data_IF_729788931743
#
_entry.id   IF_729788931743
#
_cell.length_a   1.000
_cell.length_b   1.000
_cell.length_c   1.000
_cell.angle_alpha   90.00
_cell.angle_beta   90.00
_cell.angle_gamma   90.00
#
_symmetry.space_group_name_H-M   'P 1'
#
loop_
_entity.id
_entity.type
_entity.pdbx_description
1 polymer ?
#
# COMPACT_ATOMS: atom_id res chain seq x y z
N UNK A 1 14.14 -39.99 6.17
CA UNK A 1 12.99 -39.58 5.18
C UNK A 1 12.39 -38.31 5.92
N UNK A 2 12.36 -37.41 5.14
CA UNK A 2 11.81 -35.32 5.64
C UNK A 2 10.30 -35.78 5.09
N UNK A 3 9.55 -35.72 6.34
CA UNK A 3 8.03 -35.32 5.75
C UNK A 3 7.83 -34.25 5.07
N UNK A 4 8.26 -34.14 4.41
CA UNK A 4 7.37 -32.81 3.53
C UNK A 4 5.78 -32.60 3.43
N UNK A 5 5.71 -31.53 4.63
CA UNK A 5 4.55 -31.51 5.15
C UNK A 5 3.84 -30.70 3.87
N UNK A 6 2.76 -31.44 2.92
CA UNK A 6 2.32 -30.71 1.54
C UNK A 6 1.75 -29.61 2.17
N UNK A 7 1.65 -28.95 0.93
CA UNK A 7 1.37 -27.09 1.47
C UNK A 7 0.09 -27.02 1.92
N UNK A 8 -0.10 -26.70 2.71
CA UNK A 8 -1.68 -26.43 3.39
C UNK A 8 -2.27 -25.87 1.97
N UNK A 9 -3.15 -26.33 1.39
CA UNK A 9 -3.39 -25.23 0.57
C UNK A 9 -4.86 -24.75 0.71
N UNK A 10 -4.76 -23.31 0.73
CA UNK A 10 -6.31 -22.84 0.76
C UNK A 10 -7.39 -23.26 0.36
N UNK A 11 -8.50 -23.74 1.52
CA UNK A 11 -9.60 -23.97 0.77
C UNK A 11 -10.73 -22.35 0.84
N UNK A 12 -10.68 -22.16 -0.36
CA UNK A 12 -10.87 -21.00 -1.00
C UNK A 12 -12.58 -21.18 -0.32
N UNK A 13 -13.69 -22.02 -0.30
CA UNK A 13 -14.63 -22.17 0.28
C UNK A 13 -14.64 -21.49 1.65
N UNK A 14 -13.79 -21.45 2.31
CA UNK A 14 -13.60 -21.05 3.83
C UNK A 14 -13.67 -18.87 3.78
N UNK A 15 -13.17 -18.62 2.90
CA UNK A 15 -12.93 -17.86 2.70
C UNK A 15 -14.21 -16.88 1.72
N UNK A 16 -15.11 -17.49 1.03
CA UNK A 16 -15.77 -16.99 -0.18
C UNK A 16 -16.84 -16.03 0.65
N UNK A 17 -17.21 -15.52 1.51
CA UNK A 17 -17.73 -14.85 2.38
C UNK A 17 -16.60 -13.32 2.34
N UNK A 18 -15.32 -13.32 2.47
CA UNK A 18 -14.13 -12.47 2.66
C UNK A 18 -14.45 -12.02 1.27
N UNK A 19 -14.05 -12.47 0.17
CA UNK A 19 -13.67 -12.18 -1.05
C UNK A 19 -15.05 -11.68 -1.92
N UNK A 20 -16.34 -12.14 -1.61
CA UNK A 20 -17.48 -11.46 -1.65
C UNK A 20 -17.68 -9.86 -1.61
N UNK A 21 -17.87 -10.22 0.11
CA UNK A 21 -17.88 -8.86 0.60
C UNK A 21 -16.81 -7.56 0.45
N UNK A 22 -15.45 -7.90 -0.08
CA UNK A 22 -14.10 -7.07 -0.04
C UNK A 22 -14.54 -6.97 -1.62
N UNK A 23 -14.68 -7.80 -2.49
CA UNK A 23 -15.06 -7.59 -3.61
C UNK A 23 -16.02 -6.55 -4.19
N UNK A 24 -17.00 -6.69 -3.32
CA UNK A 24 -18.61 -5.85 -3.28
C UNK A 24 -18.09 -4.44 -2.51
N UNK A 25 -17.76 -4.42 -1.79
CA UNK A 25 -16.67 -3.11 -0.80
C UNK A 25 -16.09 -2.15 -2.05
N UNK A 26 -15.34 -3.16 -2.83
CA UNK A 26 -14.46 -2.60 -4.02
C UNK A 26 -14.84 -1.48 -4.91
N UNK A 27 -15.96 -2.76 -5.82
CA UNK A 27 -17.31 -2.08 -6.37
C UNK A 27 -18.18 -0.66 -6.02
N UNK A 28 -18.66 -0.95 -4.84
CA UNK A 28 -19.11 0.43 -3.75
C UNK A 28 -18.16 1.56 -3.99
N UNK A 29 -16.54 0.90 -2.85
CA UNK A 29 -15.65 2.58 -3.37
C UNK A 29 -15.11 2.76 -4.47
N UNK A 30 -15.27 2.12 -5.26
CA UNK A 30 -15.43 2.60 -7.06
C UNK A 30 -16.33 3.93 -7.17
N UNK A 31 -17.66 3.33 -7.24
CA UNK A 31 -18.76 4.43 -7.55
C UNK A 31 -18.56 5.36 -6.50
N UNK A 32 -18.52 5.24 -5.04
CA UNK A 32 -18.87 6.26 -4.30
C UNK A 32 -17.66 7.38 -3.87
N UNK A 33 -16.19 6.85 -4.64
CA UNK A 33 -14.62 7.56 -5.27
C UNK A 33 -15.34 8.59 -6.30
N UNK A 34 -15.76 7.95 -7.21
CA UNK A 34 -16.36 8.73 -8.94
C UNK A 34 -17.06 9.41 -8.47
N UNK A 35 -18.64 9.19 -7.54
CA UNK A 35 -19.23 10.76 -6.59
C UNK A 35 -19.14 11.86 -6.31
N UNK A 36 -17.86 11.27 -5.32
CA UNK A 36 -17.38 12.29 -4.43
C UNK A 36 -16.17 13.49 -5.34
N UNK A 37 -15.37 12.99 -6.32
CA UNK A 37 -14.47 13.83 -7.16
C UNK A 37 -15.41 14.58 -7.98
N UNK A 38 -16.48 14.10 -8.31
CA UNK A 38 -17.50 14.89 -9.33
C UNK A 38 -18.20 16.41 -8.41
N UNK A 39 -18.16 15.53 -7.12
CA UNK A 39 -19.26 17.22 -6.04
C UNK A 39 -17.93 17.78 -5.50
N UNK A 40 -16.42 17.30 -4.97
CA UNK A 40 -15.58 18.12 -4.45
C UNK A 40 -14.51 19.36 -4.95
N UNK A 41 -14.76 18.53 -6.18
CA UNK A 41 -14.04 19.56 -7.50
C UNK A 41 -13.76 21.18 -7.02
N UNK A 42 -15.03 21.63 -6.90
CA UNK A 42 -14.98 22.89 -6.78
C UNK A 42 -14.59 23.74 -5.57
N UNK A 43 -14.83 22.68 -4.51
CA UNK A 43 -14.42 23.02 -3.12
C UNK A 43 -13.02 23.21 -3.11
N UNK A 44 -12.26 21.93 -3.96
CA UNK A 44 -10.79 22.22 -3.56
C UNK A 44 -10.18 23.33 -4.33
N UNK A 45 -10.76 23.79 -5.12
CA UNK A 45 -10.39 24.99 -5.88
C UNK A 45 -10.60 26.28 -4.87
N UNK A 46 -11.82 26.22 -4.34
CA UNK A 46 -12.11 27.75 -3.34
C UNK A 46 -11.03 27.61 -1.94
N UNK A 47 -10.50 25.90 -1.57
CA UNK A 47 -9.70 26.22 -0.80
C UNK A 47 -8.20 26.26 -0.92
N UNK A 48 -8.02 26.98 -2.14
CA UNK A 48 -6.49 26.89 -3.29
C UNK A 48 -5.60 25.58 -3.69
N UNK A 49 -6.98 24.40 -3.34
CA UNK A 49 -5.35 23.35 -3.49
C UNK A 49 -6.36 22.83 -4.88
N UNK A 50 -5.37 23.62 -6.06
CA UNK A 50 -5.79 23.44 -7.73
C UNK A 50 -4.36 23.38 -8.38
N UNK A 51 -4.10 22.89 -9.21
CA UNK A 51 -2.73 23.39 -10.20
C UNK A 51 -3.10 23.66 -11.99
N UNK A 52 -2.48 24.18 -12.23
CA UNK A 52 -2.63 24.23 -13.74
C UNK A 52 -1.59 23.17 -14.70
N UNK A 53 -2.57 22.53 -15.63
CA UNK A 53 -1.98 21.94 -16.63
C UNK A 53 -0.78 22.19 -17.88
N UNK A 54 0.14 22.16 -17.23
CA UNK A 54 1.33 22.54 -17.76
C UNK A 54 1.54 22.28 -18.87
N UNK A 55 1.04 20.67 -19.34
CA UNK A 55 0.87 20.28 -20.88
C UNK A 55 -0.29 20.49 -21.58
N UNK A 56 -1.19 21.62 -21.37
CA UNK A 56 -1.89 22.17 -21.86
C UNK A 56 -1.46 23.50 -22.84
N UNK A 57 -1.87 23.96 -23.83
CA UNK A 57 -2.01 25.29 -24.21
C UNK A 57 -2.81 26.43 -23.52
N UNK A 58 -3.72 26.15 -23.01
CA UNK A 58 -4.35 27.24 -21.92
C UNK A 58 -4.04 26.87 -20.70
N UNK A 59 -3.08 26.36 -20.15
CA UNK A 59 -2.80 25.29 -19.02
C UNK A 59 -4.56 25.68 -17.90
N UNK A 60 -5.24 24.80 -18.07
CA UNK A 60 -6.63 24.99 -17.00
C UNK A 60 -6.08 24.16 -15.97
N UNK A 61 -6.60 25.72 -15.08
CA UNK A 61 -6.68 24.74 -13.47
C UNK A 61 -7.45 24.31 -13.41
N UNK A 62 -7.08 22.88 -12.73
CA UNK A 62 -7.83 21.92 -12.21
C UNK A 62 -7.43 21.75 -10.63
N UNK A 63 -8.29 21.04 -10.26
CA UNK A 63 -8.58 21.00 -8.72
C UNK A 63 -7.37 19.66 -8.57
N UNK A 64 -6.87 19.96 -7.53
CA UNK A 64 -5.54 19.37 -6.91
C UNK A 64 -5.83 18.30 -5.62
N UNK A 65 -4.80 17.24 -5.13
CA UNK A 65 -4.99 16.67 -4.36
C UNK A 65 -6.21 15.57 -4.19
N UNK A 66 -6.43 15.54 -4.96
CA UNK A 66 -7.81 14.75 -5.35
C UNK A 66 -7.72 13.18 -4.68
N UNK A 67 -6.58 12.58 -4.79
CA UNK A 67 -6.25 11.61 -4.01
C UNK A 67 -6.73 11.13 -2.54
N UNK A 68 -7.10 12.47 -1.66
CA UNK A 68 -7.24 12.25 -0.28
C UNK A 68 -8.80 11.68 -0.86
N UNK A 69 -9.86 12.11 -1.72
CA UNK A 69 -11.33 11.48 -1.63
C UNK A 69 -11.01 9.81 -1.82
N UNK A 70 -10.65 9.41 -2.64
CA UNK A 70 -10.36 8.16 -2.92
C UNK A 70 -9.43 7.54 -1.87
N UNK A 71 -8.52 7.70 -1.17
CA UNK A 71 -7.78 7.45 0.41
C UNK A 71 -8.52 7.40 1.58
N UNK A 72 -9.73 8.54 1.25
CA UNK A 72 -10.97 8.44 2.56
C UNK A 72 -11.53 7.61 2.38
N UNK A 73 -12.00 7.22 1.11
CA UNK A 73 -13.08 5.90 0.95
C UNK A 73 -12.01 4.53 1.21
N UNK A 74 -11.34 4.22 0.72
CA UNK A 74 -10.58 3.47 0.69
C UNK A 74 -10.24 3.17 2.40
N UNK A 75 -10.08 3.66 2.97
CA UNK A 75 -9.69 3.37 4.45
C UNK A 75 -11.34 3.87 5.65
N UNK A 76 -11.87 4.05 5.22
CA UNK A 76 -13.71 3.57 5.30
C UNK A 76 -13.87 2.25 5.17
N UNK A 77 -13.67 1.49 4.08
CA UNK A 77 -14.01 0.61 3.28
C UNK A 77 -13.07 -0.61 4.30
N UNK A 78 -11.77 -0.62 4.38
CA UNK A 78 -10.51 -0.61 4.95
C UNK A 78 -11.40 -1.23 6.28
N UNK A 79 -11.66 0.14 6.93
CA UNK A 79 -12.64 -0.51 8.49
C UNK A 79 -13.65 -1.34 8.48
N UNK A 80 -14.76 -1.00 7.59
CA UNK A 80 -15.95 -1.82 7.32
C UNK A 80 -15.64 -3.60 7.33
N UNK A 81 -14.43 -3.42 6.23
CA UNK A 81 -14.13 -5.05 6.01
C UNK A 81 -13.42 -5.85 7.53
N UNK A 82 -12.44 -4.99 8.60
CA UNK A 82 -11.53 -5.28 9.48
C UNK A 82 -12.46 -6.89 10.11
N UNK A 83 -14.24 -6.57 10.80
CA UNK A 83 -14.85 -7.69 11.39
C UNK A 83 -14.75 -8.80 10.88
N UNK A 84 -14.36 -8.79 9.56
CA UNK A 84 -15.02 -10.09 8.53
C UNK A 84 -13.90 -11.37 8.45
N UNK A 85 -12.88 -10.94 8.11
CA UNK A 85 -11.89 -12.05 8.27
C UNK A 85 -11.84 -12.11 9.97
N UNK A 86 -11.35 -11.55 11.26
CA UNK A 86 -11.42 -12.13 12.56
C UNK A 86 -13.01 -12.80 13.08
N UNK A 87 -13.54 -12.85 12.31
CA UNK A 87 -15.33 -12.87 12.57
C UNK A 87 -15.45 -13.83 13.75
N UNK A 88 -14.40 -15.31 13.45
CA UNK A 88 -14.69 -16.26 14.17
C UNK A 88 -14.38 -15.89 14.97
N UNK A 89 -13.11 -15.27 15.51
CA UNK A 89 -12.66 -14.74 16.99
C UNK A 89 -13.39 -13.63 17.03
N UNK A 90 -13.75 -13.08 16.79
CA UNK A 90 -14.56 -12.00 17.31
C UNK A 90 -15.89 -12.83 18.12
N UNK A 91 -16.42 -13.56 17.45
CA UNK A 91 -17.48 -14.16 17.92
C UNK A 91 -17.61 -15.11 19.17
N UNK A 92 -16.06 -15.87 18.74
CA UNK A 92 -15.54 -16.52 20.12
C UNK A 92 -15.14 -15.70 21.28
N UNK A 93 -14.74 -14.55 20.77
CA UNK A 93 -14.18 -14.05 22.36
C UNK A 93 -15.33 -13.19 23.18
N UNK A 94 -16.37 -12.59 22.57
CA UNK A 94 -17.83 -11.95 23.14
C UNK A 94 -18.65 -13.51 23.58
N UNK A 95 -18.51 -15.16 23.35
CA UNK A 95 -18.91 -16.15 23.65
C UNK A 95 -18.26 -16.39 25.09
N UNK A 96 -16.61 -15.86 25.09
CA UNK A 96 -16.05 -16.75 26.12
C UNK A 96 -16.19 -15.74 27.27
N UNK A 97 -16.19 -14.13 27.23
CA UNK A 97 -17.02 -13.03 27.89
C UNK A 97 -18.23 -13.68 28.50
N UNK A 98 -19.27 -14.19 27.98
CA UNK A 98 -20.39 -14.59 28.57
C UNK A 98 -20.03 -15.95 29.40
N UNK A 99 -19.12 -16.71 28.74
CA UNK A 99 -18.98 -17.92 29.71
C UNK A 99 -18.27 -17.60 31.42
N UNK A 100 -17.74 -16.72 30.90
CA UNK A 100 -16.14 -16.48 32.03
C UNK A 100 -16.94 -15.51 33.20
N UNK A 101 -18.53 -15.06 32.80
CA UNK A 101 -19.11 -14.30 33.61
C UNK A 101 -19.86 -15.31 34.39
N UNK A 102 -19.78 -16.51 34.48
CA UNK A 102 -20.50 -17.74 35.25
C UNK A 102 -19.35 -18.82 35.19
N UNK A 103 -18.52 -18.78 36.35
CA UNK A 103 -17.81 -19.90 36.97
C UNK A 103 -16.19 -20.21 35.96
N UNK A 104 -15.58 -20.46 36.24
CA UNK A 104 -13.92 -21.08 35.98
C UNK A 104 -14.01 -22.55 35.96
N UNK A 105 -13.86 -23.45 35.18
CA UNK A 105 -13.31 -24.37 35.32
C UNK A 105 -12.25 -24.90 34.10
N UNK A 106 -11.40 -24.99 33.99
CA UNK A 106 -10.41 -25.89 32.83
C UNK A 106 -10.25 -26.40 31.54
N UNK A 107 -9.84 -25.94 30.59
CA UNK A 107 -8.32 -25.89 30.51
C UNK A 107 -7.63 -24.70 29.55
N UNK A 108 -8.16 -23.59 29.72
CA UNK A 108 -8.37 -22.12 29.77
C UNK A 108 -7.05 -21.89 28.85
N UNK A 109 -6.03 -21.99 29.36
CA UNK A 109 -4.64 -21.53 28.86
C UNK A 109 -4.61 -21.72 27.63
N UNK A 110 -4.82 -23.02 27.35
CA UNK A 110 -4.50 -23.34 25.92
C UNK A 110 -5.31 -22.98 24.85
N UNK A 111 -6.65 -22.46 25.27
CA UNK A 111 -7.91 -21.99 24.05
C UNK A 111 -7.43 -20.23 23.88
N UNK A 112 -6.37 -19.67 25.01
CA UNK A 112 -6.46 -18.50 25.49
C UNK A 112 -5.03 -18.48 24.99
N UNK A 113 -4.15 -18.94 24.59
CA UNK A 113 -2.92 -18.96 24.37
C UNK A 113 -2.81 -19.13 22.59
N UNK A 114 -3.73 -19.99 22.05
CA UNK A 114 -4.05 -20.09 20.78
C UNK A 114 -4.60 -18.93 20.02
N UNK A 115 -5.75 -18.37 20.36
CA UNK A 115 -6.57 -17.15 20.19
C UNK A 115 -5.35 -16.00 20.43
N UNK A 116 -4.93 -15.71 21.48
CA UNK A 116 -3.80 -14.85 21.60
C UNK A 116 -2.96 -14.94 20.25
N UNK A 117 -2.04 -15.97 20.01
CA UNK A 117 -1.41 -15.99 18.77
C UNK A 117 -2.53 -15.38 17.58
N UNK A 118 -3.45 -16.08 17.29
CA UNK A 118 -3.70 -15.49 15.96
C UNK A 118 -4.14 -13.92 16.27
N UNK A 119 -4.39 -13.29 17.08
CA UNK A 119 -4.94 -11.91 17.27
C UNK A 119 -3.63 -11.34 16.95
N UNK A 120 -2.03 -11.74 17.91
CA UNK A 120 -0.72 -11.49 17.30
C UNK A 120 -0.75 -11.25 16.17
N UNK A 121 -1.25 -12.51 15.40
CA UNK A 121 0.12 -12.46 14.04
C UNK A 121 -0.54 -12.39 12.89
N UNK A 122 -1.95 -11.74 12.99
CA UNK A 122 -3.33 -11.35 11.72
C UNK A 122 -3.45 -10.21 12.22
N UNK A 123 -4.09 -9.98 13.41
CA UNK A 123 -4.92 -8.13 13.50
C UNK A 123 -4.01 -7.19 13.70
N UNK A 124 -3.19 -7.29 14.07
CA UNK A 124 -1.90 -6.38 15.00
C UNK A 124 -1.13 -6.04 13.68
N UNK A 125 -0.93 -7.06 12.40
CA UNK A 125 -0.42 -6.51 11.01
C UNK A 125 -1.00 -5.86 10.28
N UNK A 126 -2.58 -6.02 10.59
CA UNK A 126 -3.75 -5.52 9.64
C UNK A 126 -3.99 -4.25 10.32
N UNK A 127 -4.40 -4.16 11.64
CA UNK A 127 -4.16 -2.71 12.46
C UNK A 127 -3.03 -1.65 12.09
N UNK A 128 -1.31 -2.61 12.09
CA UNK A 128 -0.47 -1.36 11.81
C UNK A 128 -0.09 -1.10 10.30
N UNK A 129 -0.52 -2.35 9.47
CA UNK A 129 -1.06 -1.66 7.99
C UNK A 129 -1.97 -0.82 7.89
N UNK A 130 -2.74 -0.56 8.34
CA UNK A 130 -3.84 0.67 8.36
C UNK A 130 -3.40 1.64 9.00
N UNK A 131 -2.44 1.63 10.18
CA UNK A 131 -2.55 2.83 10.45
C UNK A 131 -1.20 3.78 9.92
N UNK A 132 -0.38 3.05 9.59
CA UNK A 132 0.84 2.94 8.38
C UNK A 132 0.20 3.79 7.28
N UNK A 133 -0.81 3.46 6.86
CA UNK A 133 -1.21 3.97 5.68
C UNK A 133 -1.88 5.15 5.73
N UNK A 134 -3.11 5.39 6.65
CA UNK A 134 -3.55 6.46 7.20
C UNK A 134 -2.63 7.56 7.89
N UNK A 135 -1.38 7.11 8.18
CA UNK A 135 -0.46 8.30 8.72
C UNK A 135 0.05 8.86 7.54
N UNK A 136 0.55 8.11 6.59
CA UNK A 136 0.94 8.40 5.16
C UNK A 136 -0.27 9.13 4.64
N UNK A 137 -1.55 8.70 4.38
CA UNK A 137 -2.17 9.69 3.64
C UNK A 137 -2.66 11.07 3.93
N UNK A 138 -2.75 11.16 5.75
CA UNK A 138 -2.74 12.51 6.27
C UNK A 138 -1.09 13.36 6.06
N UNK A 139 -0.14 12.65 6.11
CA UNK A 139 1.18 13.23 5.80
C UNK A 139 1.10 13.65 4.45
N UNK A 140 0.86 13.02 3.26
CA UNK A 140 1.09 13.16 2.39
C UNK A 140 -0.22 14.18 1.92
N UNK A 141 -1.39 14.61 2.55
CA UNK A 141 -2.25 15.57 2.68
C UNK A 141 -1.98 17.14 2.43
N UNK A 142 -0.94 16.75 4.16
CA UNK A 142 0.01 17.75 4.67
C UNK A 142 0.67 18.33 3.67
N UNK A 143 1.48 17.54 3.14
CA UNK A 143 2.49 17.99 2.01
C UNK A 143 2.01 18.49 1.07
N UNK A 144 0.97 18.43 0.45
CA UNK A 144 0.05 18.84 -0.68
C UNK A 144 -0.39 20.22 -0.02
N UNK A 145 -0.66 20.34 0.91
CA UNK A 145 -1.19 21.99 1.66
C UNK A 145 -0.27 22.67 1.91
N UNK A 146 0.82 21.98 2.80
CA UNK A 146 2.17 22.99 3.43
C UNK A 146 3.25 23.19 2.29
N UNK A 147 3.09 22.31 1.25
CA UNK A 147 4.40 22.69 0.13
C UNK A 147 5.73 22.18 1.08
N UNK A 148 5.77 20.75 1.78
CA UNK A 148 7.12 20.65 2.36
C UNK A 148 8.32 20.53 1.74
N UNK A 149 9.47 21.11 2.27
CA UNK A 149 10.75 20.49 1.78
C UNK A 149 10.90 18.96 1.67
N UNK A 150 11.86 19.03 0.78
CA UNK A 150 12.52 17.20 0.35
C UNK A 150 12.70 16.22 1.34
N UNK A 151 13.36 17.22 2.42
CA UNK A 151 14.36 16.44 3.44
C UNK A 151 12.68 15.62 4.30
N UNK A 152 11.46 16.68 4.61
CA UNK A 152 10.53 15.90 5.29
C UNK A 152 9.83 14.88 4.37
N UNK A 153 9.70 14.83 2.94
CA UNK A 153 9.04 14.04 1.99
C UNK A 153 10.18 12.32 2.31
N UNK A 154 11.68 12.25 3.09
CA UNK A 154 12.27 11.29 3.05
C UNK A 154 11.90 10.83 4.58
N UNK A 155 11.88 11.81 5.60
CA UNK A 155 11.47 11.58 6.86
C UNK A 155 9.90 10.98 7.10
N UNK A 156 8.92 11.85 6.84
CA UNK A 156 7.50 11.10 6.88
C UNK A 156 7.75 9.94 6.35
N UNK A 157 7.87 8.99 4.75
CA UNK A 157 7.71 7.79 5.40
C UNK A 157 8.60 7.06 5.78
N UNK A 158 9.50 7.43 6.43
CA UNK A 158 10.24 6.39 7.72
C UNK A 158 9.10 6.49 8.43
N UNK A 159 8.92 7.61 9.30
CA UNK A 159 7.86 7.76 10.60
C UNK A 159 6.86 6.39 10.19
N UNK A 160 6.18 6.97 9.33
CA UNK A 160 4.88 5.83 8.95
C UNK A 160 5.08 5.20 8.54
N UNK A 161 6.43 4.19 8.30
CA UNK A 161 6.45 2.75 8.20
C UNK A 161 6.74 2.03 9.86
N UNK A 162 7.00 2.90 10.48
CA UNK A 162 7.22 2.64 12.12
C UNK A 162 6.33 1.54 12.72
N UNK A 163 4.89 1.73 12.61
CA UNK A 163 3.79 0.42 12.96
C UNK A 163 4.47 -1.08 12.45
N UNK A 164 4.71 -0.88 11.04
CA UNK A 164 4.54 -2.37 10.28
C UNK A 164 6.12 -2.93 11.18
N UNK A 165 7.04 -1.64 10.97
CA UNK A 165 8.43 -2.41 11.43
C UNK A 165 8.17 -2.86 12.87
N UNK A 166 7.41 -2.33 13.83
CA UNK A 166 7.44 -2.66 14.96
C UNK A 166 6.62 -4.24 15.37
N UNK A 167 5.62 -4.48 14.24
CA UNK A 167 5.04 -5.23 14.31
C UNK A 167 5.98 -6.60 13.89
N UNK A 168 6.70 -6.77 12.68
CA UNK A 168 7.84 -7.55 12.25
C UNK A 168 8.70 -8.03 13.56
N UNK A 169 9.30 -6.39 14.48
CA UNK A 169 10.11 -6.78 15.30
C UNK A 169 9.50 -7.85 16.09
N UNK A 170 7.81 -7.36 16.81
CA UNK A 170 7.37 -7.89 18.24
C UNK A 170 6.65 -9.64 17.53
N UNK A 171 6.77 -9.94 15.87
CA UNK A 171 6.49 -11.21 15.36
C UNK A 171 7.65 -11.92 15.38
N UNK A 172 8.92 -11.42 15.64
CA UNK A 172 10.08 -12.34 15.66
C UNK A 172 10.41 -12.45 13.97
N UNK A 173 10.20 -11.69 13.31
CA UNK A 173 9.99 -11.74 11.98
C UNK A 173 11.45 -11.99 11.61
N UNK A 174 12.08 -12.93 10.17
CA UNK A 174 12.77 -13.32 9.68
C UNK A 174 13.88 -12.11 9.35
N UNK A 175 15.06 -11.69 9.92
CA UNK A 175 16.08 -10.93 9.07
C UNK A 175 16.90 -11.58 8.06
N UNK A 176 16.92 -12.23 7.68
CA UNK A 176 17.52 -13.02 6.73
C UNK A 176 16.50 -12.47 5.59
N UNK A 177 18.05 -12.57 4.44
CA UNK A 177 17.37 -12.14 2.82
C UNK A 177 18.02 -13.60 1.87
N UNK A 178 17.18 -13.83 1.05
CA UNK A 178 17.63 -14.75 -0.17
C UNK A 178 18.84 -14.20 -0.96
N UNK A 179 20.01 -14.52 -1.18
CA UNK A 179 20.92 -14.02 -2.00
C UNK A 179 20.22 -14.78 -3.51
N UNK A 180 20.78 -13.03 -4.37
CA UNK A 180 20.49 -13.73 -5.63
C UNK A 180 21.50 -14.83 -6.13
N UNK A 181 20.73 -15.54 -7.60
CA UNK A 181 21.60 -16.92 -8.04
C UNK A 181 23.44 -16.53 -8.00
N UNK A 182 23.73 -15.41 -8.93
CA UNK A 182 25.37 -15.14 -9.41
C UNK A 182 26.08 -14.82 -8.28
N UNK A 183 25.39 -14.99 -6.74
CA UNK A 183 26.42 -14.31 -5.10
C UNK A 183 26.03 -15.56 -4.86
N UNK A 184 25.95 -16.61 -5.06
CA UNK A 184 25.31 -17.79 -3.92
C UNK A 184 26.60 -18.40 -3.61
N UNK A 185 27.36 -18.22 -4.73
CA UNK A 185 28.99 -18.81 -4.42
C UNK A 185 29.24 -18.25 -3.51
N UNK A 186 29.35 -17.17 -2.84
CA UNK A 186 30.27 -16.15 -2.08
C UNK A 186 29.40 -16.08 -1.02
N UNK A 187 28.35 -15.76 -0.57
CA UNK A 187 27.46 -15.60 0.85
C UNK A 187 26.48 -16.64 0.75
N UNK A 188 26.01 -17.63 0.18
CA UNK A 188 25.17 -18.67 0.46
C UNK A 188 23.76 -18.23 -0.24
N UNK A 189 22.98 -19.54 0.50
CA UNK A 189 21.56 -19.42 -0.59
C UNK A 189 21.03 -17.93 0.72
N UNK A 190 21.21 -17.65 1.54
CA UNK A 190 20.11 -16.60 2.37
C UNK A 190 21.11 -15.85 3.26
N UNK A 191 21.39 -14.27 3.41
CA UNK A 191 22.21 -13.98 4.54
C UNK A 191 21.31 -13.55 5.64
N UNK A 192 22.02 -13.51 6.87
CA UNK A 192 21.60 -12.70 7.76
C UNK A 192 21.97 -11.01 7.68
N UNK A 193 20.95 -9.92 7.61
CA UNK A 193 21.71 -8.59 7.43
C UNK A 193 21.32 -7.82 8.65
N UNK A 194 20.42 -8.84 9.61
CA UNK A 194 20.71 -8.52 11.09
C UNK A 194 19.50 -6.46 11.09
N UNK A 195 19.99 -5.63 12.01
CA UNK A 195 19.52 -4.40 12.06
C UNK A 195 19.48 -3.81 10.76
N UNK A 196 19.81 -4.23 9.28
CA UNK A 196 20.24 -3.17 8.32
C UNK A 196 18.82 -4.09 7.86
N UNK A 197 18.25 -5.09 7.89
CA UNK A 197 17.06 -5.48 7.33
C UNK A 197 15.69 -4.67 7.89
N UNK A 198 15.68 -3.54 9.19
CA UNK A 198 14.87 -2.72 9.34
C UNK A 198 14.89 -1.54 8.65
N UNK A 199 15.89 -1.09 8.27
CA UNK A 199 16.64 0.07 7.80
C UNK A 199 15.95 -0.13 5.85
N UNK A 200 16.34 -1.47 5.32
CA UNK A 200 15.50 -1.83 4.05
C UNK A 200 14.16 -1.66 4.31
N UNK A 201 13.35 -2.11 5.62
CA UNK A 201 11.77 -2.04 5.19
C UNK A 201 11.49 -0.61 4.93
N UNK A 202 12.23 0.33 6.03
CA UNK A 202 11.94 2.08 6.05
C UNK A 202 12.17 2.54 4.72
N UNK A 203 13.00 2.05 3.99
CA UNK A 203 13.69 2.81 3.12
C UNK A 203 13.05 2.00 1.99
N UNK A 204 12.29 0.86 1.95
CA UNK A 204 11.33 0.30 1.06
C UNK A 204 9.93 1.35 0.89
N UNK A 205 9.51 2.06 2.14
CA UNK A 205 8.65 2.17 2.17
C UNK A 205 9.08 4.15 1.50
N UNK A 206 10.31 4.85 1.87
CA UNK A 206 10.35 6.03 1.45
C UNK A 206 10.48 6.02 -0.17
N UNK A 207 10.75 4.79 -0.95
CA UNK A 207 11.38 4.51 -2.13
C UNK A 207 9.85 4.18 -2.81
N UNK A 208 8.97 3.70 -2.19
CA UNK A 208 7.87 3.15 -2.57
C UNK A 208 6.94 4.40 -3.21
N UNK A 209 6.49 5.27 -2.10
CA UNK A 209 6.16 7.01 -2.07
C UNK A 209 6.68 7.97 -2.64
N UNK A 210 8.48 8.04 -2.51
CA UNK A 210 8.92 9.32 -3.68
C UNK A 210 9.23 8.75 -5.23
N UNK A 211 9.61 6.94 -5.25
CA UNK A 211 9.38 6.57 -7.01
C UNK A 211 8.01 6.42 -7.99
N UNK A 212 6.99 6.51 -7.05
CA UNK A 212 5.28 6.92 -8.02
C UNK A 212 5.36 8.47 -8.13
N UNK A 213 6.16 9.12 -6.98
CA UNK A 213 5.97 10.56 -6.81
C UNK A 213 6.90 11.60 -8.45
N UNK A 214 8.05 10.59 -8.29
CA UNK A 214 9.10 11.18 -9.15
C UNK A 214 8.75 10.82 -10.55
N UNK A 215 8.32 9.90 -10.82
CA UNK A 215 7.54 9.49 -11.95
C UNK A 215 6.25 9.91 -12.24
N UNK A 216 5.87 10.85 -12.48
CA UNK A 216 4.81 11.81 -12.42
C UNK A 216 4.81 12.72 -13.44
N UNK A 217 3.75 13.63 -13.80
CA UNK A 217 3.60 14.98 -14.38
C UNK A 217 2.82 14.78 -15.79
N UNK A 218 2.13 13.75 -16.58
CA UNK A 218 1.82 13.44 -17.37
C UNK A 218 -0.05 12.56 -16.98
N UNK A 219 -0.75 13.61 -17.77
CA UNK A 219 -2.25 13.02 -17.67
C UNK A 219 -2.31 11.67 -17.12
N UNK A 220 -2.93 11.25 -15.86
CA UNK A 220 -3.30 9.86 -15.67
C UNK A 220 -1.83 8.78 -15.34
N UNK A 221 -0.45 9.19 -15.21
CA UNK A 221 0.18 8.20 -14.92
C UNK A 221 0.53 7.58 -13.40
N UNK A 222 0.22 8.51 -12.97
CA UNK A 222 0.30 7.80 -11.17
C UNK A 222 -0.70 7.65 -10.74
N UNK A 223 -1.62 7.67 -10.68
CA UNK A 223 -2.66 6.39 -11.13
C UNK A 223 -2.79 5.35 -12.30
N UNK A 224 -1.79 5.18 -13.15
CA UNK A 224 -2.10 4.43 -14.13
C UNK A 224 -1.63 3.42 -13.80
N UNK A 225 -0.05 3.77 -13.44
CA UNK A 225 1.30 3.26 -13.08
C UNK A 225 0.45 2.25 -11.66
N UNK A 226 -0.31 2.76 -10.90
CA UNK A 226 -0.10 2.70 -9.86
C UNK A 226 -1.93 1.25 -9.99
N UNK A 227 -1.86 1.07 -10.17
CA UNK A 227 -3.45 0.50 -11.53
C UNK A 227 -2.62 -0.95 -12.10
N UNK A 228 -1.86 -0.63 -12.57
CA UNK A 228 -1.07 -1.53 -13.48
C UNK A 228 0.01 -2.58 -12.63
N UNK A 229 0.51 -2.41 -11.36
CA UNK A 229 1.59 -2.47 -10.06
C UNK A 229 0.14 -3.23 -9.66
N UNK A 230 -0.61 -2.79 -8.69
CA UNK A 230 -1.66 -3.19 -8.14
C UNK A 230 -2.11 -4.92 -8.67
N UNK A 231 -2.78 -4.79 -10.11
CA UNK A 231 -3.28 -6.14 -10.88
C UNK A 231 -2.19 -6.80 -10.82
N UNK A 232 -1.24 -6.24 -11.39
CA UNK A 232 -0.03 -7.48 -11.37
C UNK A 232 0.40 -8.20 -9.85
N UNK A 233 0.24 -7.58 -8.75
CA UNK A 233 0.26 -7.95 -7.34
C UNK A 233 -0.59 -8.50 -7.09
N UNK A 234 -1.98 -8.37 -7.51
CA UNK A 234 -3.20 -9.23 -7.21
C UNK A 234 -3.26 -10.25 -7.94
N UNK A 235 -2.74 -10.73 -9.20
CA UNK A 235 -2.25 -11.53 -10.30
C UNK A 235 -1.65 -12.65 -9.36
N UNK A 236 -0.39 -12.05 -9.15
CA UNK A 236 1.25 -12.90 -8.23
C UNK A 236 0.20 -13.33 -6.95
N UNK A 237 -0.63 -12.75 -6.13
CA UNK A 237 -1.29 -12.97 -5.67
C UNK A 237 -2.37 -14.43 -5.39
N UNK A 238 -2.91 -14.67 -6.61
CA UNK A 238 -4.27 -15.30 -6.77
C UNK A 238 -3.20 -16.78 -7.08
N UNK A 239 -2.24 -16.31 -8.30
CA UNK A 239 -0.96 -17.94 -8.41
C UNK A 239 -0.57 -18.07 -6.97
N UNK A 240 -0.20 -17.44 -5.84
CA UNK A 240 0.37 -18.01 -4.69
C UNK A 240 -0.39 -18.35 -3.48
N UNK A 241 -1.98 -17.90 -4.04
CA UNK A 241 -3.37 -19.21 -3.28
C UNK A 241 -2.74 -20.42 -2.78
N UNK A 242 -2.15 -20.70 -4.04
CA UNK A 242 -1.61 -22.35 -4.06
C UNK A 242 -0.49 -22.62 -3.13
N UNK A 243 0.32 -21.94 -2.89
CA UNK A 243 1.54 -21.82 -2.53
C UNK A 243 1.57 -21.94 -0.40
N UNK A 244 2.95 -22.27 0.03
CA UNK A 244 3.18 -22.23 1.10
C UNK A 244 2.99 -21.04 1.94
N UNK A 245 3.00 -20.32 1.17
CA UNK A 245 2.70 -18.66 1.89
C UNK A 245 1.12 -17.74 1.39
N UNK A 246 0.37 -18.80 1.46
CA UNK A 246 -0.70 -18.33 0.85
C UNK A 246 -1.82 -17.32 1.96
N UNK A 247 -1.12 -17.78 3.56
CA UNK A 247 -2.05 -16.67 4.42
C UNK A 247 -0.99 -14.88 4.03
N UNK A 248 -0.17 -14.45 3.53
CA UNK A 248 0.42 -13.36 3.20
C UNK A 248 0.07 -12.55 1.94
N UNK A 249 -0.40 -13.88 1.01
CA UNK A 249 -0.91 -13.16 0.08
C UNK A 249 -2.54 -12.81 0.00
N UNK A 250 -2.99 -13.46 0.98
CA UNK A 250 -4.35 -13.04 1.42
C UNK A 250 -4.51 -12.25 1.85
N UNK A 251 -3.67 -11.79 2.88
CA UNK A 251 -3.79 -10.33 3.34
C UNK A 251 -3.21 -9.50 2.28
N UNK A 252 -2.52 -9.20 1.04
CA UNK A 252 -2.05 -8.47 0.60
C UNK A 252 -3.34 -8.51 -0.34
N UNK A 253 -3.89 -9.35 -0.84
CA UNK A 253 -5.30 -9.21 -2.02
C UNK A 253 -6.14 -8.47 -1.01
N UNK A 254 -6.51 -8.73 0.78
CA UNK A 254 -7.29 -8.07 0.87
C UNK A 254 -6.76 -5.99 0.78
N UNK A 255 -5.88 -5.97 1.05
CA UNK A 255 -5.22 -4.38 1.07
C UNK A 255 -5.52 -3.48 -0.21
N UNK A 256 -5.62 -4.46 -1.52
CA UNK A 256 -4.79 -4.35 -3.18
C UNK A 256 -6.28 -4.19 -3.72
N UNK A 257 -7.56 -5.09 -3.33
CA UNK A 257 -8.60 -5.16 -4.44
C UNK A 257 -9.16 -3.69 -4.25
N UNK A 258 -9.75 -3.46 -3.07
CA UNK A 258 -10.25 -1.93 -2.68
C UNK A 258 -9.35 -0.74 -3.33
N UNK A 259 -8.19 -1.01 -3.32
CA UNK A 259 -6.91 0.19 -2.98
C UNK A 259 -7.06 0.15 -4.99
N UNK A 260 -7.29 -0.96 -5.88
CA UNK A 260 -7.69 -0.80 -7.51
C UNK A 260 -9.24 -0.09 -7.54
N UNK A 261 -9.81 -0.82 -6.66
CA UNK A 261 -11.43 0.13 -6.97
C UNK A 261 -11.36 2.04 -6.92
N UNK A 262 -10.59 2.33 -6.08
CA UNK A 262 -10.77 3.28 -5.40
C UNK A 262 -10.00 4.43 -6.41
N UNK A 263 -8.63 3.76 -7.10
CA UNK A 263 -7.93 3.98 -7.80
C UNK A 263 -8.22 3.70 -9.01
N UNK A 264 -9.33 2.72 -9.76
CA UNK A 264 -9.49 3.34 -10.93
C UNK A 264 -10.61 4.38 -11.49
N UNK A 265 -11.23 4.74 -10.16
CA UNK A 265 -12.22 6.08 -9.75
C UNK A 265 -11.53 7.28 -10.43
N UNK A 266 -10.03 7.27 -9.09
CA UNK A 266 -9.84 8.57 -9.51
C UNK A 266 -9.04 8.64 -11.16
N UNK A 267 -8.48 7.33 -11.46
CA UNK A 267 -7.91 7.25 -13.23
C UNK A 267 -8.72 7.44 -13.89
N UNK A 268 -10.01 7.47 -13.90
CA UNK A 268 -10.79 7.97 -14.93
C UNK A 268 -10.97 8.96 -14.86
N UNK A 269 -10.97 9.85 -14.02
CA UNK A 269 -11.22 11.38 -14.20
C UNK A 269 -9.77 12.13 -14.15
N UNK A 270 -8.56 11.72 -14.00
CA UNK A 270 -7.25 11.76 -14.25
C UNK A 270 -6.65 11.32 -15.30
N UNK A 271 -7.35 10.67 -15.94
CA UNK A 271 -6.98 10.43 -17.26
C UNK A 271 -6.92 11.01 -18.57
N UNK A 272 -6.41 10.67 -19.53
CA UNK A 272 -6.10 12.70 -20.65
C UNK A 272 -7.18 12.68 -21.30
N UNK A 273 -7.99 13.41 -20.96
CA UNK A 273 -8.10 14.87 -20.46
C UNK A 273 -8.14 14.65 -19.35
N UNK A 274 -7.25 15.16 -18.37
CA UNK A 274 -7.12 15.43 -16.97
C UNK A 274 -8.61 16.23 -16.63
N UNK A 275 -9.36 15.65 -15.45
CA UNK A 275 -10.79 16.54 -14.94
C UNK A 275 -10.00 17.34 -13.29
N UNK A 276 -8.82 16.57 -12.95
CA UNK A 276 -8.42 16.69 -11.81
C UNK A 276 -6.80 15.73 -11.45
N UNK A 277 -6.31 16.49 -10.53
CA UNK A 277 -4.45 15.88 -10.37
C UNK A 277 -5.17 14.74 -8.93
N UNK A 278 -4.15 14.03 -8.58
CA UNK A 278 -4.13 13.13 -7.90
C UNK A 278 -3.31 13.57 -6.16
N UNK A 279 -2.16 14.95 -6.38
CA UNK A 279 -1.39 15.37 -5.34
C UNK A 279 -0.69 14.25 -4.86
N UNK A 280 0.16 14.81 -3.91
CA UNK A 280 1.91 14.19 -3.16
C UNK A 280 0.62 13.08 -2.79
N UNK A 281 -0.51 13.43 -2.00
CA UNK A 281 -1.68 12.32 -0.92
C UNK A 281 -1.45 11.21 -2.12
N UNK A 282 -1.72 11.03 -3.27
CA UNK A 282 -2.02 9.97 -3.82
C UNK A 282 -0.77 9.10 -3.95
N UNK A 283 0.12 9.62 -4.42
CA UNK A 283 1.46 8.96 -4.51
C UNK A 283 1.79 8.41 -3.26
N UNK A 284 2.07 9.30 -2.22
CA UNK A 284 2.18 8.66 -0.60
C UNK A 284 1.22 7.75 -0.54
N UNK A 285 0.16 7.70 -0.51
CA UNK A 285 -1.32 6.64 -0.04
C UNK A 285 -0.40 5.37 -1.38
N UNK A 286 -0.86 5.37 -2.56
CA UNK A 286 -0.29 4.43 -3.17
C UNK A 286 1.02 3.13 -2.77
N UNK A 287 2.05 4.14 -2.79
CA UNK A 287 3.58 3.97 -2.30
C UNK A 287 3.90 3.10 -0.80
N UNK A 288 2.88 3.79 -0.03
CA UNK A 288 2.83 2.59 1.35
C UNK A 288 1.71 1.86 1.41
N UNK A 289 0.60 1.84 0.49
CA UNK A 289 0.16 0.65 0.68
C UNK A 289 1.20 -0.72 -0.36
N UNK A 290 1.66 -0.07 -1.32
CA UNK A 290 2.65 -1.25 -1.87
C UNK A 290 3.60 -1.84 -0.83
N UNK A 291 4.52 -0.40 -0.37
CA UNK A 291 5.06 -1.05 0.91
C UNK A 291 4.88 -1.73 1.68
N UNK A 292 3.40 -1.50 2.40
CA UNK A 292 3.02 -2.66 3.60
C UNK A 292 2.46 -3.71 3.14
N UNK A 293 1.91 -4.10 1.87
CA UNK A 293 1.43 -5.36 1.63
C UNK A 293 3.12 -6.34 0.89
N UNK A 294 4.26 -5.76 0.42
CA UNK A 294 5.55 -6.16 0.26
C UNK A 294 5.85 -6.58 1.56
N UNK A 295 5.79 -5.86 2.02
CA UNK A 295 7.14 -5.77 3.42
C UNK A 295 6.27 -7.27 4.53
N UNK A 296 5.02 -7.03 5.10
CA UNK A 296 3.75 -7.64 5.49
C UNK A 296 3.49 -8.69 4.87
N UNK A 297 3.45 -8.87 3.22
CA UNK A 297 3.38 -10.08 2.87
C UNK A 297 4.74 -11.20 2.67
N UNK A 298 5.76 -10.89 2.76
CA UNK A 298 6.87 -11.34 2.24
C UNK A 298 7.84 -11.04 0.89
N UNK A 299 7.02 -10.68 0.13
CA UNK A 299 7.43 -10.09 -1.46
C UNK A 299 7.93 -9.64 -1.60
N UNK A 300 8.40 -8.48 -0.84
CA UNK A 300 9.07 -6.97 -1.37
C UNK A 300 9.97 -7.26 -2.62
N UNK A 301 11.28 -8.08 -2.45
CA UNK A 301 11.62 -8.19 -3.87
C UNK A 301 10.59 -8.76 -4.91
N UNK A 302 9.60 -9.23 -5.21
CA UNK A 302 8.93 -9.42 -6.35
C UNK A 302 8.06 -7.84 -6.79
N UNK A 303 8.16 -7.62 -5.49
CA UNK A 303 7.29 -6.23 -5.50
C UNK A 303 8.28 -4.99 -6.60
N UNK A 304 9.34 -5.43 -6.14
CA UNK A 304 10.45 -4.54 -6.60
C UNK A 304 10.85 -4.38 -8.30
N UNK A 305 10.31 -5.84 -8.62
CA UNK A 305 10.32 -6.46 -10.20
C UNK A 305 9.33 -5.42 -10.74
N UNK A 306 7.65 -5.34 -10.06
CA UNK A 306 6.58 -4.96 -10.61
C UNK A 306 7.31 -3.32 -10.72
N UNK A 307 7.96 -2.71 -9.72
CA UNK A 307 8.14 -1.52 -9.62
C UNK A 307 9.58 -1.35 -11.29
N UNK A 308 9.92 -1.75 -11.61
CA UNK A 308 11.24 -1.87 -12.96
C UNK A 308 11.24 -0.19 -13.49
N UNK A 309 9.92 -0.07 -13.80
CA UNK A 309 9.67 1.26 -14.23
C UNK A 309 10.14 2.76 -13.62
N UNK A 310 9.61 2.29 -11.99
CA UNK A 310 10.08 3.45 -11.42
C UNK A 310 11.25 2.99 -10.75
N UNK A 311 12.03 2.14 -10.72
CA UNK A 311 13.58 2.14 -10.15
C UNK A 311 14.23 2.64 -10.93
N UNK A 312 13.95 1.98 -12.67
CA UNK A 312 14.97 3.10 -13.58
C UNK A 312 14.59 4.18 -13.83
N UNK A 313 13.68 4.94 -13.86
CA UNK A 313 13.48 6.20 -13.27
C UNK A 313 14.01 7.09 -12.55
N UNK A 314 13.86 6.34 -11.25
CA UNK A 314 14.77 7.15 -9.85
C UNK A 314 16.41 6.87 -10.12
N UNK A 315 16.61 6.07 -10.65
CA UNK A 315 18.67 5.77 -10.95
C UNK A 315 18.72 6.88 -11.83
N UNK A 316 17.82 6.55 -13.02
CA UNK A 316 17.93 7.73 -14.50
C UNK A 316 18.09 10.07 -13.36
N UNK A 317 17.22 9.70 -12.31
CA UNK A 317 16.88 10.75 -11.99
C UNK A 317 18.08 11.11 -10.81
N UNK A 318 18.97 10.64 -10.07
CA UNK A 318 19.89 10.57 -9.11
C UNK A 318 21.02 11.41 -9.25
N UNK A 319 21.55 11.81 -10.78
CA UNK A 319 22.25 12.92 -10.83
C UNK A 319 22.07 14.35 -10.17
N UNK A 320 20.26 14.73 -10.84
CA UNK A 320 19.52 15.20 -10.62
C UNK A 320 19.31 15.84 -9.40
N UNK A 321 18.88 14.55 -8.43
CA UNK A 321 18.24 14.14 -7.53
C UNK A 321 19.30 14.87 -5.99
N UNK A 322 20.50 14.44 -6.43
CA UNK A 322 21.88 14.75 -5.55
C UNK A 322 22.06 16.17 -5.86
N UNK A 323 21.62 16.61 -6.87
CA UNK A 323 22.20 18.07 -6.90
C UNK A 323 23.59 18.11 -8.05
N UNK A 324 24.33 16.69 -8.15
CA UNK A 324 25.26 17.04 -9.37
C UNK A 324 24.77 17.75 -10.65
N UNK A 325 24.04 17.34 -10.91
CA UNK A 325 23.53 18.47 -11.91
C UNK A 325 22.33 19.72 -11.64
N UNK A 326 22.34 20.44 -12.75
CA UNK A 326 21.15 21.26 -12.06
C UNK A 326 19.88 20.10 -12.42
N UNK A 327 18.47 20.72 -11.00
CA UNK A 327 17.70 20.20 -11.23
C UNK A 327 16.46 21.37 -11.52
N UNK A 328 15.84 21.34 -12.16
CA UNK A 328 14.90 22.67 -12.34
C UNK A 328 13.70 21.98 -11.66
N UNK A 329 12.75 22.90 -10.93
CA UNK A 329 11.84 22.82 -9.97
C UNK A 329 10.58 21.63 -11.17
N UNK A 330 10.33 21.79 -12.38
CA UNK A 330 9.51 20.81 -12.98
C UNK A 330 10.53 20.50 -14.18
N UNK A 331 10.35 19.15 -14.30
CA UNK A 331 11.33 18.06 -15.40
C UNK A 331 10.20 17.16 -16.29
N UNK A 332 9.25 17.90 -16.66
CA UNK A 332 8.25 17.59 -17.45
C UNK A 332 8.78 17.68 -18.66
N UNK A 333 8.22 16.82 -20.11
CA UNK A 333 8.78 17.23 -21.07
C UNK A 333 7.57 18.49 -21.61
N UNK A 334 8.53 19.22 -22.87
CA UNK A 334 8.15 20.27 -23.34
C UNK A 334 7.01 19.98 -24.08
N UNK A 335 5.71 20.45 -24.51
CA UNK A 335 5.02 20.96 -25.08
C UNK A 335 5.91 21.03 -27.04
N UNK A 336 6.45 20.52 -27.51
CA UNK A 336 6.93 20.71 -28.73
C UNK A 336 5.32 20.93 -29.53
N UNK A 337 4.96 22.09 -29.94
CA UNK A 337 4.04 22.48 -31.02
C UNK A 337 4.53 22.29 -32.04
N UNK A 338 4.31 21.30 -32.57
CA UNK A 338 4.34 20.87 -34.17
C UNK A 338 3.39 21.80 -35.26
N UNK A 339 4.15 22.99 -35.48
CA UNK A 339 3.37 23.99 -36.12
C UNK A 339 3.05 23.85 -37.68
#
# INVERSE_FOLDING_TARGET
>A
MSNQMSPEKISLDKFGLEFCVISFLSIVGYFLTKSLLKSFGPVFIKAGLHGADMNKPNRPVIPEAQGVLAATVYINIMFLFIPLPFRKHIIQSIRLYDLFSSEPSLSDDDILAEQSILFKTRLIPFLAALLSICCMIFLGFADDVLNLRWRHKLILPTLSSLPILMVHIANIGTTHIAVPLFLHRYLGTSVDIGPLYYVYMGMLAVFCTNAINIYAGINGLEAGQSVAIALSVIVFNLIEFNGTEWRSHLFSFYFLLPFTGVTFALLQKNWFPATIFVGDTFCYFAGMTFAVVGILGHFSKTLMLFFIPQVFNFILSLPQLFRLIPCPRHRLPRQVTVL
#
